data_IF_372456368052
#
_entry.id   IF_372456368052
#
_cell.length_a   1.000
_cell.length_b   1.000
_cell.length_c   1.000
_cell.angle_alpha   90.00
_cell.angle_beta   90.00
_cell.angle_gamma   90.00
#
_symmetry.space_group_name_H-M   'P 1'
#
loop_
_entity.id
_entity.type
_entity.pdbx_description
1 polymer ?
#
# COMPACT_ATOMS: atom_id res chain seq x y z
N UNK A 1 0.02 -6.64 -12.03
CA UNK A 1 -0.89 -7.51 -13.13
C UNK A 1 -1.90 -6.85 -12.97
N UNK A 2 -2.95 -6.31 -13.86
CA UNK A 2 -4.29 -5.92 -14.01
C UNK A 2 -5.44 -6.76 -12.99
N UNK A 3 -5.28 -7.05 -11.93
CA UNK A 3 -5.85 -7.73 -11.38
C UNK A 3 -7.03 -6.23 -10.13
N UNK A 4 -8.29 -6.84 -10.15
CA UNK A 4 -8.88 -6.26 -9.26
C UNK A 4 -9.52 -6.21 -7.68
N UNK A 5 -8.08 -5.94 -7.45
CA UNK A 5 -7.57 -6.39 -5.62
C UNK A 5 -8.44 -5.70 -4.62
N UNK A 6 -9.39 -5.65 -3.81
CA UNK A 6 -9.75 -4.66 -2.79
C UNK A 6 -8.61 -4.12 -1.61
N UNK A 7 -8.95 -3.16 -1.42
CA UNK A 7 -7.85 -2.30 -0.66
C UNK A 7 -7.13 -3.15 0.52
N UNK A 8 -7.85 -3.66 1.13
CA UNK A 8 -7.32 -4.58 2.53
C UNK A 8 -6.60 -6.03 2.11
N UNK A 9 -6.98 -6.48 0.78
CA UNK A 9 -6.10 -7.66 -0.10
C UNK A 9 -5.08 -7.31 -0.53
N UNK A 10 -4.63 -6.29 -0.62
CA UNK A 10 -3.05 -6.18 -1.69
C UNK A 10 -2.10 -6.79 -1.16
N UNK A 11 -1.91 -6.66 0.65
CA UNK A 11 -1.22 -7.35 0.96
C UNK A 11 -0.71 -8.95 0.72
N UNK A 12 -2.29 -9.51 0.39
CA UNK A 12 -2.35 -10.90 0.15
C UNK A 12 -1.92 -11.07 -0.95
N UNK A 13 -2.33 -10.54 -2.03
CA UNK A 13 -1.94 -10.18 -3.33
C UNK A 13 -0.90 -10.04 -4.14
N UNK A 14 -0.19 -9.30 -3.65
CA UNK A 14 1.07 -9.15 -3.77
C UNK A 14 2.12 -10.01 -3.13
N UNK A 15 2.12 -11.00 -2.18
CA UNK A 15 2.72 -12.28 -1.55
C UNK A 15 2.43 -13.34 -2.07
N UNK A 16 0.89 -13.45 -2.70
CA UNK A 16 0.73 -14.50 -3.63
C UNK A 16 1.25 -14.61 -4.68
N UNK A 17 0.88 -13.25 -5.82
CA UNK A 17 0.86 -13.32 -6.85
C UNK A 17 2.34 -12.85 -7.34
N UNK A 18 2.79 -11.98 -6.28
CA UNK A 18 4.07 -11.30 -6.97
C UNK A 18 5.76 -11.93 -5.62
N UNK A 19 5.03 -12.55 -4.81
CA UNK A 19 6.13 -13.07 -4.41
C UNK A 19 6.68 -11.86 -3.25
N UNK A 20 6.16 -10.49 -3.21
CA UNK A 20 6.49 -9.69 -1.62
C UNK A 20 5.84 -9.99 -0.40
N UNK A 21 6.73 -10.48 0.06
CA UNK A 21 6.79 -10.99 1.54
C UNK A 21 7.31 -9.42 2.52
N UNK A 22 6.33 -9.52 3.12
CA UNK A 22 6.30 -7.82 4.19
C UNK A 22 8.25 -8.56 5.05
N UNK A 23 8.13 -9.60 5.56
CA UNK A 23 9.62 -10.48 6.18
C UNK A 23 10.58 -9.84 5.57
N UNK A 24 10.43 -10.18 4.24
CA UNK A 24 12.01 -9.61 3.48
C UNK A 24 12.21 -8.34 3.66
N UNK A 25 13.98 -8.55 4.22
CA UNK A 25 14.46 -7.22 4.68
C UNK A 25 15.10 -6.48 3.16
N UNK A 26 15.21 -7.47 2.47
CA UNK A 26 15.90 -6.56 0.63
C UNK A 26 14.76 -5.35 0.46
N UNK A 27 15.65 -4.89 -0.89
CA UNK A 27 14.80 -3.77 -1.58
C UNK A 27 14.16 -4.47 -2.68
N UNK A 28 12.85 -3.98 -2.85
CA UNK A 28 12.60 -4.50 -4.55
C UNK A 28 11.96 -3.58 -5.28
N UNK A 29 11.60 -3.55 -6.46
CA UNK A 29 11.34 -2.67 -7.70
C UNK A 29 10.01 -2.68 -7.81
N UNK A 30 9.17 -1.67 -7.48
CA UNK A 30 8.15 -1.66 -7.86
C UNK A 30 7.89 -1.58 -9.33
N UNK A 31 6.75 -3.21 -9.61
CA UNK A 31 6.50 -3.33 -10.64
C UNK A 31 4.81 -2.87 -11.40
N UNK A 32 4.26 -2.23 -10.72
CA UNK A 32 3.26 -1.68 -11.29
C UNK A 32 3.29 -0.25 -12.17
N UNK A 33 2.28 -1.25 -13.32
CA UNK A 33 2.47 -0.10 -14.81
C UNK A 33 3.50 0.24 -15.05
N UNK A 34 4.59 -0.34 -15.50
CA UNK A 34 6.03 0.53 -15.91
C UNK A 34 6.58 1.48 -14.92
N UNK A 35 5.69 1.22 -13.16
CA UNK A 35 6.75 2.12 -12.17
C UNK A 35 8.07 1.15 -12.44
N UNK A 36 9.10 2.00 -12.64
CA UNK A 36 10.34 1.45 -11.73
C UNK A 36 11.29 2.13 -10.74
N UNK A 37 10.68 2.05 -9.72
CA UNK A 37 10.89 2.54 -7.90
C UNK A 37 11.29 1.76 -6.95
N UNK A 38 12.46 1.76 -6.97
CA UNK A 38 13.55 1.09 -5.97
C UNK A 38 12.58 1.25 -4.55
N UNK A 39 12.34 0.64 -3.37
CA UNK A 39 11.11 0.28 -2.51
C UNK A 39 12.31 -0.48 -1.27
N UNK A 40 12.00 -0.19 -0.49
CA UNK A 40 12.20 -1.58 0.88
C UNK A 40 10.84 -2.42 0.95
N UNK A 41 10.73 -3.60 0.59
CA UNK A 41 9.89 -4.82 0.12
C UNK A 41 8.26 -4.39 1.46
N UNK A 42 8.60 -3.93 2.86
CA UNK A 42 7.60 -3.23 3.60
C UNK A 42 6.94 -2.00 3.01
N UNK A 43 8.00 -0.99 1.87
CA UNK A 43 7.12 0.16 1.56
C UNK A 43 6.87 -0.12 0.69
N UNK A 44 6.67 -1.39 -0.40
CA UNK A 44 6.29 -1.23 -1.31
C UNK A 44 4.42 -1.16 -2.06
N UNK A 45 3.75 -2.39 -0.71
CA UNK A 45 2.19 -1.97 -0.42
C UNK A 45 1.81 -0.48 -0.21
N UNK A 46 2.62 0.37 0.54
CA UNK A 46 1.97 1.82 0.77
C UNK A 46 2.56 2.45 -0.86
N UNK A 47 3.62 2.50 -0.96
CA UNK A 47 3.61 3.00 -2.66
C UNK A 47 2.70 2.86 -3.22
N UNK A 48 2.13 1.67 -3.71
CA UNK A 48 0.71 1.36 -4.58
C UNK A 48 -0.02 2.02 -3.77
N UNK A 49 -0.38 1.53 -2.88
CA UNK A 49 -1.84 2.33 -2.05
C UNK A 49 -2.11 4.04 -2.51
N UNK A 50 -0.71 4.52 -1.75
CA UNK A 50 -0.37 5.84 -2.31
C UNK A 50 -0.21 6.47 -3.51
N UNK A 51 0.51 5.93 -4.47
CA UNK A 51 0.92 6.56 -5.73
C UNK A 51 -0.11 5.73 -6.75
N UNK A 52 -0.02 4.68 -6.57
CA UNK A 52 -1.17 4.00 -7.24
C UNK A 52 -2.72 4.06 -7.77
N UNK A 53 -3.11 3.71 -6.40
CA UNK A 53 -4.33 3.34 -6.23
C UNK A 53 -4.77 4.37 -5.24
N UNK A 54 -4.12 5.98 -5.41
CA UNK A 54 -4.46 7.28 -4.35
C UNK A 54 -5.27 6.53 -3.30
N UNK A 55 -5.25 5.61 -2.38
CA UNK A 55 -5.94 5.51 -1.14
C UNK A 55 -5.90 6.17 -0.62
N UNK A 56 -7.36 6.69 0.07
CA UNK A 56 -6.92 7.78 1.09
C UNK A 56 -7.78 7.46 2.43
N UNK A 57 -7.70 7.35 3.74
CA UNK A 57 -8.17 6.94 4.99
C UNK A 57 -9.12 8.05 5.62
N UNK A 58 -10.13 7.90 5.79
CA UNK A 58 -11.23 9.31 5.68
C UNK A 58 -11.42 8.75 7.26
N UNK A 59 -11.64 9.72 8.26
CA UNK A 59 -11.85 9.74 9.43
C UNK A 59 -13.72 9.72 9.65
N UNK A 60 -14.41 8.78 9.56
CA UNK A 60 -16.09 8.85 10.01
C UNK A 60 -16.27 10.06 11.15
N UNK A 61 -15.82 10.38 11.70
CA UNK A 61 -16.38 11.21 13.03
C UNK A 61 -16.40 12.54 12.72
N UNK A 62 -15.09 13.14 11.77
CA UNK A 62 -14.79 14.59 11.38
C UNK A 62 -14.53 14.46 9.62
N UNK A 63 -15.01 13.56 9.16
CA UNK A 63 -14.69 13.75 7.62
C UNK A 63 -13.00 13.92 6.92
N UNK A 64 -12.15 13.92 8.32
CA UNK A 64 -10.85 14.54 7.62
C UNK A 64 -10.38 13.05 6.62
N UNK A 65 -9.28 13.56 5.68
CA UNK A 65 -8.94 12.81 4.85
C UNK A 65 -7.39 12.53 4.99
N UNK A 66 -6.85 11.31 5.23
CA UNK A 66 -5.70 10.89 5.45
C UNK A 66 -5.17 10.11 4.70
N UNK A 67 -3.53 10.55 4.16
CA UNK A 67 -2.94 9.30 3.19
C UNK A 67 -2.49 7.81 4.07
N UNK A 68 -2.52 7.87 4.90
CA UNK A 68 -1.64 6.75 5.66
C UNK A 68 -2.90 6.81 6.95
N UNK A 69 -3.22 4.86 7.11
CA UNK A 69 -3.72 4.58 8.54
C UNK A 69 -3.05 4.69 9.23
N UNK A 70 -1.81 4.96 9.86
CA UNK A 70 -1.03 4.78 10.99
C UNK A 70 -1.16 6.25 11.33
N UNK A 71 -1.78 7.40 10.47
CA UNK A 71 -1.68 9.24 10.76
C UNK A 71 -3.50 9.50 10.94
N UNK A 72 -4.13 8.52 10.46
CA UNK A 72 -5.64 8.57 10.35
C UNK A 72 -5.64 7.51 12.38
N UNK A 73 -5.11 6.17 12.55
CA UNK A 73 -5.17 5.76 13.75
C UNK A 73 -4.71 6.93 15.28
N UNK A 74 -3.66 7.54 14.66
CA UNK A 74 -3.30 8.50 15.57
C UNK A 74 -4.04 9.89 15.70
N UNK A 75 -4.75 10.00 15.02
CA UNK A 75 -5.90 10.97 14.67
C UNK A 75 -7.09 10.67 15.53
N UNK A 76 -7.23 9.35 15.52
CA UNK A 76 -8.82 9.06 15.86
C UNK A 76 -8.26 8.33 17.54
N UNK A 77 -7.07 8.47 18.02
CA UNK A 77 -6.21 7.67 19.23
C UNK A 77 -6.39 8.96 20.77
#
# INVERSE_FOLDING_TARGET
CNDFVHGYDLSAHLREVHGHNRSDKGRAWCQWNSCNKELNNDCILRHIEEIHLRIVYTCAECGNTFTRRDTLSKHRR
#
